data_IF_379886225359
#
_entry.id   IF_379886225359
#
_cell.length_a   1.000
_cell.length_b   1.000
_cell.length_c   1.000
_cell.angle_alpha   90.00
_cell.angle_beta   90.00
_cell.angle_gamma   90.00
#
_symmetry.space_group_name_H-M   'P 1'
#
loop_
_entity.id
_entity.type
_entity.pdbx_description
1 polymer ?
#
# COMPACT_ATOMS: atom_id res chain seq x y z
N UNK A 1 8.82 4.94 -2.89
CA UNK A 1 7.27 4.85 -3.78
C UNK A 1 7.55 5.24 -5.27
N UNK A 2 7.09 6.41 -5.71
CA UNK A 2 7.06 7.25 -6.77
C UNK A 2 8.60 6.97 -7.81
N UNK A 3 9.50 7.86 -6.89
CA UNK A 3 10.66 8.55 -7.23
C UNK A 3 11.31 6.64 -7.27
N UNK A 4 11.38 6.07 -6.00
CA UNK A 4 12.51 4.80 -6.36
C UNK A 4 12.05 3.72 -7.29
N UNK A 5 10.25 3.92 -7.78
CA UNK A 5 10.13 3.28 -8.94
C UNK A 5 11.35 3.51 -10.17
N UNK A 6 11.41 5.01 -10.04
CA UNK A 6 12.59 5.35 -11.34
C UNK A 6 13.82 5.09 -10.57
N UNK A 7 14.61 5.96 -10.00
CA UNK A 7 15.56 5.92 -9.45
C UNK A 7 16.37 4.46 -8.94
N UNK A 8 15.94 4.00 -8.47
CA UNK A 8 16.24 2.38 -7.70
C UNK A 8 15.79 1.11 -8.50
N UNK A 9 14.59 1.08 -9.62
CA UNK A 9 14.76 0.12 -10.45
C UNK A 9 14.74 0.60 -12.01
N UNK A 10 13.87 1.32 -12.33
CA UNK A 10 13.58 1.64 -14.27
C UNK A 10 15.06 2.30 -14.23
N UNK A 11 15.61 2.90 -13.62
CA UNK A 11 16.99 3.62 -14.05
C UNK A 11 17.72 2.55 -14.43
N UNK A 12 18.14 2.01 -13.10
CA UNK A 12 19.41 0.82 -13.19
C UNK A 12 18.58 -0.38 -14.77
N UNK A 13 17.30 -0.89 -14.60
CA UNK A 13 17.35 -1.58 -15.69
C UNK A 13 17.68 -1.06 -16.98
N UNK A 14 17.00 0.01 -17.30
CA UNK A 14 17.62 0.51 -18.66
C UNK A 14 19.16 1.10 -18.37
N UNK A 15 19.90 1.33 -17.45
CA UNK A 15 21.33 0.86 -17.59
C UNK A 15 22.29 -0.52 -18.13
N UNK A 16 21.52 -1.58 -17.41
CA UNK A 16 22.07 -2.39 -17.52
C UNK A 16 21.25 -3.28 -18.89
N UNK A 17 20.39 -3.25 -18.90
CA UNK A 17 19.89 -3.45 -20.76
C UNK A 17 20.38 -3.09 -21.51
N UNK A 18 21.08 -1.20 -21.72
CA UNK A 18 21.81 -0.47 -22.47
C UNK A 18 23.22 -1.36 -22.51
N UNK A 19 23.71 -1.82 -20.98
CA UNK A 19 25.32 -2.50 -21.15
C UNK A 19 25.25 -3.90 -21.56
N UNK A 20 24.26 -4.68 -21.61
CA UNK A 20 23.77 -6.21 -22.29
C UNK A 20 24.54 -6.39 -23.59
N UNK A 21 24.51 -4.99 -24.20
CA UNK A 21 24.94 -5.45 -25.67
C UNK A 21 23.78 -5.21 -26.79
N UNK A 22 23.16 -6.49 -26.36
CA UNK A 22 21.83 -6.85 -27.32
C UNK A 22 20.70 -6.35 -27.80
N UNK A 23 20.97 -5.07 -27.70
CA UNK A 23 19.68 -4.41 -28.15
C UNK A 23 20.27 -2.82 -28.14
N UNK A 24 21.37 -2.21 -28.45
CA UNK A 24 21.71 -1.20 -28.53
C UNK A 24 20.66 0.16 -28.40
N UNK A 25 20.60 0.62 -29.21
CA UNK A 25 19.70 1.70 -29.31
C UNK A 25 18.37 1.45 -28.82
N UNK A 26 17.48 0.26 -28.70
CA UNK A 26 16.72 -0.32 -28.82
C UNK A 26 16.80 -0.72 -27.41
N UNK A 27 17.38 -0.59 -26.43
CA UNK A 27 17.32 -0.90 -25.10
C UNK A 27 16.10 -0.40 -24.35
N UNK A 28 15.69 0.40 -24.83
CA UNK A 28 13.76 1.17 -24.25
C UNK A 28 12.97 0.05 -24.38
N UNK A 29 13.04 -1.22 -25.59
CA UNK A 29 11.96 -1.68 -25.73
C UNK A 29 11.37 -2.93 -24.82
N UNK A 30 13.22 -3.76 -24.58
CA UNK A 30 13.12 -5.00 -23.52
C UNK A 30 12.43 -4.27 -22.01
N UNK A 31 13.05 -3.02 -21.70
CA UNK A 31 12.59 -2.46 -20.59
C UNK A 31 10.94 -1.90 -20.47
N UNK A 32 10.32 -1.24 -21.37
CA UNK A 32 9.12 -0.84 -21.80
C UNK A 32 8.06 -1.75 -21.75
N UNK A 33 8.94 -3.18 -22.10
CA UNK A 33 7.89 -4.35 -22.29
C UNK A 33 7.85 -4.73 -20.97
N UNK A 34 8.86 -5.20 -20.07
CA UNK A 34 8.79 -5.12 -18.52
C UNK A 34 7.70 -4.42 -17.77
N UNK A 35 8.15 -3.17 -18.04
CA UNK A 35 6.97 -1.95 -17.50
C UNK A 35 5.79 -2.26 -17.46
N UNK A 36 4.95 -2.53 -18.90
CA UNK A 36 4.26 -2.77 -18.95
C UNK A 36 3.45 -3.93 -18.15
N UNK A 37 4.19 -4.92 -18.92
CA UNK A 37 3.88 -6.30 -18.22
C UNK A 37 3.78 -6.56 -16.39
N UNK A 38 4.58 -5.49 -16.05
CA UNK A 38 4.75 -4.99 -14.60
C UNK A 38 3.06 -4.50 -14.03
N UNK A 39 2.67 -3.55 -15.15
CA UNK A 39 1.45 -2.31 -14.67
C UNK A 39 0.01 -3.30 -15.33
N UNK A 40 0.42 -4.47 -16.22
CA UNK A 40 -0.64 -4.84 -16.35
C UNK A 40 -1.03 -6.67 -15.52
N UNK A 41 0.05 -6.85 -14.57
CA UNK A 41 -0.02 -7.69 -14.25
C UNK A 41 -0.66 -7.45 -12.64
N UNK A 42 -0.70 -6.28 -12.07
CA UNK A 42 -1.56 -5.60 -11.09
C UNK A 42 -2.74 -5.74 -11.46
N UNK A 43 -2.96 -5.15 -12.74
CA UNK A 43 -4.38 -4.46 -13.20
C UNK A 43 -4.76 -5.95 -13.48
N UNK A 44 -4.30 -7.00 -14.18
CA UNK A 44 -4.93 -8.11 -14.08
C UNK A 44 -5.37 -9.37 -12.65
N UNK A 45 -4.43 -8.49 -12.38
CA UNK A 45 -4.78 -9.23 -10.92
C UNK A 45 -5.83 -8.98 -9.80
N UNK A 46 -6.27 -7.51 -10.50
CA UNK A 46 -7.04 -7.00 -9.72
C UNK A 46 -8.44 -7.40 -10.37
N UNK A 47 -8.69 -7.46 -11.77
CA UNK A 47 -9.74 -8.00 -12.82
C UNK A 47 -9.92 -9.57 -12.42
N UNK A 48 -8.81 -10.65 -12.59
CA UNK A 48 -9.04 -12.05 -12.53
C UNK A 48 -9.69 -11.93 -10.84
N UNK A 49 -9.67 -11.01 -10.48
CA UNK A 49 -10.72 -11.01 -8.46
C UNK A 49 -12.00 -11.35 -9.26
N UNK A 50 -12.30 -12.07 -8.56
CA UNK A 50 -14.06 -12.33 -9.25
C UNK A 50 -14.85 -11.18 -8.19
N UNK A 51 -16.34 -10.66 -8.67
CA UNK A 51 -16.95 -9.85 -8.12
C UNK A 51 -17.85 -10.75 -7.23
N UNK A 52 -17.30 -12.67 -7.24
CA UNK A 52 -18.18 -13.12 -6.47
C UNK A 52 -18.39 -13.11 -5.14
N UNK A 53 -19.38 -12.64 -4.25
CA UNK A 53 -18.89 -13.06 -3.18
C UNK A 53 -19.42 -14.26 -2.64
N UNK A 54 -19.76 -14.42 -1.06
CA UNK A 54 -19.84 -15.46 -0.57
C UNK A 54 -18.70 -16.37 -0.18
N UNK A 55 -18.63 -16.84 1.01
CA UNK A 55 -17.46 -17.97 1.77
C UNK A 55 -16.08 -17.76 1.59
N UNK A 56 -15.11 -17.30 2.27
CA UNK A 56 -15.62 -18.23 3.85
C UNK A 56 -14.95 -16.88 5.05
N UNK A 57 -15.42 -16.48 6.05
CA UNK A 57 -15.39 -15.61 7.06
C UNK A 57 -13.62 -16.29 7.37
N UNK A 58 -12.58 -15.32 7.35
CA UNK A 58 -11.28 -15.62 7.79
C UNK A 58 -11.22 -15.82 9.30
N UNK A 59 -12.44 -15.91 10.08
CA UNK A 59 -12.42 -16.37 11.65
C UNK A 59 -12.88 -17.48 11.22
N UNK A 60 -13.99 -18.20 10.66
CA UNK A 60 -13.64 -19.78 11.01
C UNK A 60 -12.87 -20.25 9.97
N UNK A 61 -11.94 -20.25 9.20
CA UNK A 61 -10.86 -20.88 8.76
C UNK A 61 -9.47 -20.96 10.02
N UNK A 62 -9.73 -19.82 10.94
CA UNK A 62 -8.66 -19.95 11.78
C UNK A 62 -9.21 -20.98 12.97
N UNK A 63 -10.33 -20.19 13.06
CA UNK A 63 -10.88 -21.42 14.27
C UNK A 63 -10.83 -22.79 14.29
N UNK A 64 -11.13 -23.14 13.07
CA UNK A 64 -11.16 -24.91 12.89
C UNK A 64 -9.74 -25.49 12.59
N UNK A 65 -8.84 -24.86 12.59
CA UNK A 65 -7.41 -25.11 13.07
C UNK A 65 -7.03 -24.92 14.59
N UNK A 66 -7.62 -24.82 15.68
CA UNK A 66 -7.62 -24.69 16.89
C UNK A 66 -8.21 -25.71 17.55
N UNK A 67 -7.22 -27.09 18.12
CA UNK A 67 -8.36 -28.33 18.30
C UNK A 67 -9.19 -28.21 19.24
N UNK A 68 -9.89 -29.31 19.30
CA UNK A 68 -11.27 -29.91 19.58
C UNK A 68 -10.63 -30.67 20.79
N UNK A 69 -9.74 -30.33 21.81
CA UNK A 69 -9.02 -30.69 22.92
C UNK A 69 -9.11 -29.77 24.13
N UNK A 70 -9.67 -28.37 23.95
CA UNK A 70 -9.47 -27.37 24.93
C UNK A 70 -11.12 -27.49 25.42
N UNK A 71 -12.47 -27.70 24.48
CA UNK A 71 -13.86 -27.92 25.38
C UNK A 71 -14.42 -28.90 26.16
N UNK A 72 -13.52 -29.31 27.16
CA UNK A 72 -13.95 -30.02 28.17
C UNK A 72 -14.31 -29.50 29.94
N UNK A 73 -14.57 -29.31 30.39
CA UNK A 73 -15.24 -29.13 31.52
C UNK A 73 -15.54 -27.19 32.35
N UNK A 74 -16.46 -26.85 32.28
CA UNK A 74 -17.41 -26.62 33.24
C UNK A 74 -18.53 -26.18 32.55
N UNK A 75 -19.48 -26.85 33.84
CA UNK A 75 -20.95 -26.79 33.40
C UNK A 75 -21.55 -25.83 34.49
N UNK A 76 -22.45 -25.43 33.83
CA UNK A 76 -23.65 -24.65 34.78
C UNK A 76 -23.93 -23.39 35.65
N UNK A 77 -24.12 -22.21 34.86
CA UNK A 77 -25.27 -21.65 35.81
C UNK A 77 -25.70 -20.77 34.82
N UNK A 78 -27.32 -19.70 34.69
CA UNK A 78 -27.97 -19.29 34.10
C UNK A 78 -27.65 -17.64 34.59
N UNK A 79 -28.13 -16.80 34.07
CA UNK A 79 -27.82 -15.51 33.32
C UNK A 79 -28.32 -14.23 34.59
N UNK A 80 -27.14 -13.23 34.48
CA UNK A 80 -27.73 -12.04 35.52
C UNK A 80 -27.15 -10.68 35.02
N UNK A 81 -28.15 -9.83 34.37
CA UNK A 81 -28.16 -8.44 34.15
C UNK A 81 -27.66 -7.92 35.06
N UNK A 82 -26.89 -7.15 35.15
CA UNK A 82 -26.26 -5.43 35.73
C UNK A 82 -25.62 -4.83 35.33
N UNK A 83 -26.09 -3.87 34.35
CA UNK A 83 -25.65 -2.23 33.93
C UNK A 83 -24.40 -1.27 35.33
N UNK A 84 -23.47 -0.71 34.90
CA UNK A 84 -24.23 0.82 34.43
C UNK A 84 -23.06 1.52 33.67
N UNK A 85 -23.92 2.26 32.71
CA UNK A 85 -23.12 3.14 31.63
C UNK A 85 -22.54 4.19 32.35
N UNK A 86 -21.34 4.78 31.59
CA UNK A 86 -20.31 5.97 31.99
C UNK A 86 -20.22 6.68 31.18
N UNK A 87 -21.13 7.77 31.38
CA UNK A 87 -21.03 8.79 29.87
C UNK A 87 -19.74 9.48 30.15
N UNK A 88 -18.96 10.00 29.23
CA UNK A 88 -18.47 11.25 29.42
C UNK A 88 -18.23 11.95 28.17
N UNK A 89 -19.02 13.12 28.50
CA UNK A 89 -19.32 14.05 28.24
C UNK A 89 -18.50 15.09 28.42
N UNK A 90 -17.55 15.91 27.57
CA UNK A 90 -16.29 16.65 28.09
C UNK A 90 -17.16 18.20 26.79
N UNK A 91 -17.79 18.98 27.76
CA UNK A 91 -17.85 20.10 27.12
C UNK A 91 -16.85 21.11 27.58
N UNK A 92 -16.26 21.93 26.31
CA UNK A 92 -15.64 22.60 26.38
C UNK A 92 -16.20 23.96 25.45
N UNK A 93 -17.01 24.99 25.98
CA UNK A 93 -17.21 26.39 25.80
C UNK A 93 -16.01 27.19 26.26
N UNK A 94 -15.65 28.08 24.97
CA UNK A 94 -14.68 29.09 25.05
C UNK A 94 -15.32 30.38 24.10
N UNK A 95 -15.76 31.42 24.49
CA UNK A 95 -16.51 32.35 24.21
C UNK A 95 -14.77 33.20 23.57
N UNK A 96 -15.28 34.02 22.27
CA UNK A 96 -14.43 35.31 22.20
C UNK A 96 -13.35 35.83 21.45
N UNK A 97 -13.58 36.01 19.89
CA UNK A 97 -12.87 36.98 19.61
C UNK A 97 -12.81 37.73 18.40
N UNK A 98 -12.95 38.55 18.04
CA UNK A 98 -13.60 39.46 16.74
C UNK A 98 -12.70 39.55 15.12
N UNK A 99 -13.27 39.74 14.31
CA UNK A 99 -12.88 40.56 13.05
C UNK A 99 -12.46 39.94 11.78
N UNK A 100 -13.30 39.77 10.61
CA UNK A 100 -13.31 40.56 9.75
C UNK A 100 -12.36 40.14 8.24
N UNK A 101 -13.25 40.28 7.51
CA UNK A 101 -13.14 40.25 5.69
C UNK A 101 -12.56 38.73 5.06
N UNK A 102 -13.64 38.45 4.57
CA UNK A 102 -14.15 38.73 2.54
C UNK A 102 -12.96 38.19 1.63
N UNK A 103 -13.15 37.26 1.22
CA UNK A 103 -12.58 37.12 -0.36
C UNK A 103 -13.54 35.82 -1.63
N UNK A 104 -14.21 35.98 -2.25
CA UNK A 104 -14.87 35.73 -2.86
C UNK A 104 -14.15 34.17 -3.59
N UNK A 105 -14.85 33.72 -3.62
CA UNK A 105 -14.42 32.34 -5.29
C UNK A 105 -15.55 31.17 -5.79
N UNK A 106 -16.48 31.76 -6.02
CA UNK A 106 -16.85 30.91 -6.74
C UNK A 106 -17.47 29.58 -7.13
N UNK A 107 -18.73 29.15 -6.71
CA UNK A 107 -19.01 27.60 -6.70
C UNK A 107 -20.78 27.92 -7.38
N UNK A 108 -20.17 27.23 -8.42
CA UNK A 108 -21.75 26.81 -9.76
C UNK A 108 -22.89 26.43 -9.15
N UNK A 109 -23.76 27.46 -9.48
CA UNK A 109 -25.05 26.84 -8.89
C UNK A 109 -25.82 26.13 -9.58
N UNK A 110 -26.89 24.98 -8.76
CA UNK A 110 -27.98 24.62 -9.45
C UNK A 110 -29.25 24.98 -8.62
N UNK A 111 -30.41 25.58 -8.81
CA UNK A 111 -31.29 25.29 -8.81
C UNK A 111 -32.22 25.24 -7.35
N UNK A 112 -32.79 26.14 -7.23
CA UNK A 112 -34.05 26.33 -5.62
C UNK A 112 -35.36 26.21 -6.86
N UNK A 113 -36.20 25.03 -5.99
CA UNK A 113 -37.57 25.31 -6.03
C UNK A 113 -38.22 25.54 -5.28
N UNK A 114 -39.20 26.79 -5.23
CA UNK A 114 -40.22 27.50 -4.11
C UNK A 114 -41.40 26.90 -4.34
N UNK A 115 -42.00 26.15 -2.98
CA UNK A 115 -43.57 26.47 -3.07
C UNK A 115 -44.03 26.28 -1.89
N UNK A 116 -45.18 27.47 -1.49
CA UNK A 116 -45.15 27.68 -0.35
C UNK A 116 -46.78 26.87 0.10
N UNK A 117 -46.57 26.81 1.94
CA UNK A 117 -47.59 26.71 2.35
C UNK A 117 -48.45 25.36 3.63
N UNK A 118 -48.23 25.76 4.83
CA UNK A 118 -48.31 24.42 5.83
C UNK A 118 -50.04 23.95 5.38
N UNK A 119 -50.82 22.97 5.95
CA UNK A 119 -51.18 22.71 7.52
C UNK A 119 -50.44 21.58 7.79
N UNK A 120 -50.83 21.40 9.53
CA UNK A 120 -50.33 19.83 10.13
C UNK A 120 -50.84 18.62 10.04
N UNK A 121 -50.69 17.27 9.93
CA UNK A 121 -50.71 16.03 9.79
C UNK A 121 -49.75 14.92 10.43
N UNK A 122 -50.47 14.22 10.54
CA UNK A 122 -49.54 13.36 11.52
C UNK A 122 -48.38 12.74 11.81
N UNK A 123 -47.62 12.48 12.88
CA UNK A 123 -45.84 11.54 12.64
C UNK A 123 -45.76 11.01 11.86
N UNK A 124 -44.67 11.09 11.12
CA UNK A 124 -43.95 10.37 9.95
C UNK A 124 -43.27 9.18 11.41
N UNK A 125 -43.30 7.61 10.80
CA UNK A 125 -43.02 6.83 11.51
C UNK A 125 -41.38 7.00 11.79
N UNK A 126 -40.67 6.41 12.88
CA UNK A 126 -39.29 6.60 13.09
C UNK A 126 -38.69 5.70 12.56
N UNK A 127 -37.69 5.80 11.81
CA UNK A 127 -36.54 4.78 11.06
C UNK A 127 -36.28 3.70 11.83
N UNK A 128 -36.08 2.59 11.83
CA UNK A 128 -36.04 1.40 12.37
C UNK A 128 -33.88 1.39 12.68
N UNK A 129 -34.11 1.01 13.53
CA UNK A 129 -32.40 1.23 14.02
C UNK A 129 -32.10 0.29 13.10
N UNK A 130 -30.90 1.01 12.25
CA UNK A 130 -29.70 -0.14 10.97
C UNK A 130 -29.07 -0.91 12.24
N UNK A 131 -28.92 -1.96 12.22
CA UNK A 131 -27.68 -2.86 12.74
C UNK A 131 -26.64 -2.43 11.91
N UNK A 132 -25.86 -1.93 13.16
CA UNK A 132 -24.31 -1.57 12.50
C UNK A 132 -23.67 -2.70 11.44
N UNK A 133 -23.42 -2.47 10.40
CA UNK A 133 -23.22 -3.15 9.02
C UNK A 133 -21.84 -3.44 9.74
N UNK A 134 -21.32 -5.06 10.05
CA UNK A 134 -19.92 -5.44 9.93
C UNK A 134 -19.20 -5.26 8.12
N UNK A 135 -18.22 -4.76 8.37
CA UNK A 135 -17.38 -4.71 7.46
C UNK A 135 -17.03 -5.98 6.44
N UNK A 136 -18.09 -6.56 5.65
CA UNK A 136 -17.53 -7.87 4.94
C UNK A 136 -17.28 -7.46 3.73
N UNK A 137 -16.05 -8.41 3.27
CA UNK A 137 -16.04 -8.54 2.52
C UNK A 137 -14.99 -7.98 1.12
N UNK A 138 -15.19 -6.31 1.37
CA UNK A 138 -14.69 -6.45 0.57
C UNK A 138 -12.93 -5.13 0.86
N UNK A 139 -13.44 -5.04 1.98
CA UNK A 139 -11.78 -4.37 2.52
C UNK A 139 -11.25 -5.22 2.94
N UNK A 140 -11.07 -6.50 3.06
CA UNK A 140 -10.12 -7.82 3.38
C UNK A 140 -9.25 -8.06 2.29
N UNK A 141 -10.23 -8.45 1.22
CA UNK A 141 -9.81 -8.34 -0.41
C UNK A 141 -8.63 -7.39 -0.55
N UNK A 142 -9.13 -6.52 -0.51
CA UNK A 142 -8.10 -5.22 -0.83
C UNK A 142 -6.77 -5.41 0.35
N UNK A 143 -6.99 -5.52 1.10
CA UNK A 143 -5.84 -6.23 1.95
C UNK A 143 -4.84 -6.79 1.97
N UNK A 144 -5.70 -8.33 1.49
CA UNK A 144 -4.61 -9.36 0.81
C UNK A 144 -3.86 -8.91 -0.21
N UNK A 145 -4.78 -8.58 -1.23
CA UNK A 145 -3.74 -8.01 -2.60
C UNK A 145 -2.89 -7.25 -2.52
N UNK A 146 -2.98 -6.36 -1.52
CA UNK A 146 -2.05 -5.27 -1.00
C UNK A 146 -0.63 -5.81 -0.63
N UNK A 147 -1.08 -6.85 0.01
CA UNK A 147 -0.01 -7.45 0.77
C UNK A 147 0.99 -8.54 -0.11
N UNK A 148 -0.05 -9.13 -1.24
CA UNK A 148 0.26 -9.78 -1.92
C UNK A 148 1.65 -9.04 -3.22
N UNK A 149 1.03 -8.30 -3.43
CA UNK A 149 1.12 -6.95 -4.44
C UNK A 149 2.68 -6.69 -3.91
N UNK A 150 2.40 -6.24 -2.68
CA UNK A 150 3.74 -5.59 -2.21
C UNK A 150 4.66 -7.00 -1.96
N UNK A 151 4.41 -7.95 -1.56
CA UNK A 151 5.46 -9.24 -1.29
C UNK A 151 5.96 -9.59 -2.65
N UNK A 152 5.22 -9.61 -3.64
CA UNK A 152 5.81 -9.78 -5.27
C UNK A 152 6.50 -8.95 -5.48
N UNK A 153 6.79 -7.63 -5.34
CA UNK A 153 7.15 -6.33 -5.83
C UNK A 153 8.88 -6.58 -4.80
N UNK A 154 9.01 -6.86 -3.82
CA UNK A 154 10.20 -6.70 -2.43
C UNK A 154 10.89 -8.06 -3.20
N UNK A 155 10.48 -8.99 -3.89
CA UNK A 155 11.72 -10.11 -4.79
C UNK A 155 12.84 -9.35 -5.63
N UNK A 156 12.04 -8.71 -6.83
CA UNK A 156 12.98 -8.04 -7.58
C UNK A 156 13.92 -7.00 -6.97
N UNK A 157 13.25 -6.52 -6.14
CA UNK A 157 14.31 -5.37 -4.79
C UNK A 157 15.02 -6.06 -4.20
N UNK A 158 15.03 -7.01 -3.55
CA UNK A 158 16.26 -8.13 -3.49
C UNK A 158 17.16 -8.89 -3.80
N UNK A 159 16.77 -9.37 -5.14
CA UNK A 159 17.17 -9.51 -6.22
C UNK A 159 18.41 -8.49 -6.63
N UNK A 160 17.69 -7.23 -6.73
CA UNK A 160 18.88 -6.40 -7.08
C UNK A 160 19.99 -5.87 -5.95
N UNK A 161 19.19 -5.68 -4.68
CA UNK A 161 20.57 -5.69 -3.62
C UNK A 161 21.81 -6.68 -3.84
N UNK A 162 21.06 -8.04 -4.01
CA UNK A 162 22.17 -9.12 -3.86
C UNK A 162 23.09 -8.96 -4.95
N UNK A 163 22.41 -9.51 -5.72
CA UNK A 163 23.34 -9.42 -7.73
C UNK A 163 24.37 -7.72 -7.41
N UNK A 164 23.86 -6.84 -6.95
CA UNK A 164 24.59 -5.88 -6.65
C UNK A 164 25.72 -5.84 -5.68
N UNK A 165 25.59 -6.70 -4.73
CA UNK A 165 26.76 -6.91 -3.66
C UNK A 165 27.75 -8.21 -4.11
N UNK A 166 26.88 -9.15 -5.16
CA UNK A 166 27.17 -10.28 -4.85
C UNK A 166 28.36 -10.40 -6.51
N UNK A 167 28.35 -8.89 -7.52
CA UNK A 167 28.85 -8.06 -8.57
C UNK A 167 29.75 -7.85 -8.03
N UNK A 168 29.98 -6.97 -7.28
CA UNK A 168 30.98 -6.03 -6.89
C UNK A 168 32.25 -6.79 -7.06
N UNK A 169 33.24 -6.13 -8.36
CA UNK A 169 34.62 -6.19 -9.01
C UNK A 169 34.72 -6.94 -10.00
N UNK A 170 33.39 -7.27 -10.49
CA UNK A 170 33.12 -8.45 -11.70
C UNK A 170 33.24 -7.39 -12.73
N UNK A 171 32.67 -6.36 -12.85
CA UNK A 171 32.58 -5.04 -13.47
C UNK A 171 32.68 -3.97 -13.20
N UNK A 172 33.68 -3.18 -14.48
CA UNK A 172 33.70 -1.66 -13.84
C UNK A 172 32.52 -0.84 -13.34
N UNK A 173 31.28 -1.18 -13.45
CA UNK A 173 30.37 -0.80 -13.12
C UNK A 173 29.54 -0.99 -12.22
N UNK A 174 29.96 -2.28 -11.23
CA UNK A 174 29.70 -3.01 -10.49
C UNK A 174 30.68 -2.88 -8.93
N UNK A 175 30.28 -1.26 -8.49
CA UNK A 175 31.15 -1.05 -7.49
C UNK A 175 30.63 -0.95 -5.87
N UNK A 176 31.08 -1.65 -4.39
CA UNK A 176 30.74 -1.47 -3.39
C UNK A 176 29.62 -0.17 -2.98
N UNK A 177 30.27 1.10 -3.63
CA UNK A 177 29.05 1.94 -3.38
C UNK A 177 28.14 2.11 -3.99
N UNK A 178 27.86 1.58 -5.44
CA UNK A 178 26.65 1.85 -6.40
C UNK A 178 25.50 0.24 -5.15
N UNK A 179 26.27 -0.46 -5.06
CA UNK A 179 25.56 -1.42 -4.39
C UNK A 179 25.03 -0.54 -3.04
N UNK A 180 25.78 -0.40 -2.32
CA UNK A 180 25.25 -0.13 -1.10
C UNK A 180 24.43 1.50 -1.09
N UNK A 181 24.07 1.85 -2.07
CA UNK A 181 23.70 3.26 -2.14
C UNK A 181 21.99 2.90 -3.33
N UNK A 182 22.29 1.51 -3.73
CA UNK A 182 21.08 0.74 -4.53
C UNK A 182 20.20 0.51 -2.83
N UNK A 183 21.19 -0.33 -2.40
CA UNK A 183 20.66 -1.09 -0.96
C UNK A 183 19.77 0.50 0.47
N UNK A 184 20.55 1.26 0.50
CA UNK A 184 20.10 2.48 0.82
C UNK A 184 18.79 2.83 0.67
N UNK A 185 18.77 3.25 -1.21
CA UNK A 185 17.30 3.74 -1.60
C UNK A 185 16.43 3.01 -1.59
N UNK A 186 16.44 1.70 -1.61
CA UNK A 186 15.47 0.18 -1.35
C UNK A 186 14.86 0.87 0.25
N UNK A 187 15.74 0.18 1.12
CA UNK A 187 15.90 0.67 2.21
C UNK A 187 14.69 1.66 3.05
N UNK A 188 14.82 2.95 2.65
CA UNK A 188 14.39 4.04 2.52
C UNK A 188 12.87 3.70 2.20
N UNK A 189 12.75 3.04 1.36
CA UNK A 189 11.06 3.23 0.36
C UNK A 189 10.49 2.03 1.41
N UNK A 190 11.20 0.88 1.39
CA UNK A 190 10.67 -0.29 2.56
C UNK A 190 9.68 0.02 3.90
N UNK A 191 10.21 1.35 4.27
CA UNK A 191 9.37 1.89 5.32
C UNK A 191 7.60 2.10 5.15
N UNK A 192 7.81 2.89 4.19
CA UNK A 192 6.27 3.70 3.43
C UNK A 192 5.65 2.21 3.22
N UNK A 193 6.28 1.23 2.66
CA UNK A 193 5.45 -0.04 1.89
C UNK A 193 5.13 -0.82 3.08
N UNK A 194 5.86 -0.95 4.31
CA UNK A 194 5.76 -1.87 5.05
C UNK A 194 4.41 -1.07 6.16
N UNK A 195 4.21 0.14 5.73
CA UNK A 195 3.25 0.55 6.65
C UNK A 195 2.03 0.39 5.59
N UNK A 196 2.06 0.53 4.56
CA UNK A 196 1.12 0.44 3.81
C UNK A 196 0.64 -0.86 4.01
N UNK A 197 1.13 -1.74 4.48
CA UNK A 197 0.35 -3.16 4.79
C UNK A 197 -0.07 -2.97 5.89
N UNK A 198 0.68 -2.00 7.10
CA UNK A 198 0.14 -2.08 8.33
C UNK A 198 -0.92 -1.37 8.59
N UNK A 199 -1.20 -0.50 8.20
CA UNK A 199 -2.00 1.03 8.30
C UNK A 199 -3.73 0.34 7.87
N UNK A 200 -3.54 -0.58 6.93
CA UNK A 200 -4.71 -0.91 6.52
C UNK A 200 -5.18 -2.66 7.58
N UNK A 201 -4.50 -3.42 7.77
CA UNK A 201 -4.70 -4.18 8.80
C UNK A 201 -4.78 -3.72 10.39
N UNK A 202 -4.35 -2.75 10.70
CA UNK A 202 -4.71 -1.62 11.82
C UNK A 202 -6.29 -1.43 11.73
N UNK A 203 -6.30 -0.99 10.56
CA UNK A 203 -7.96 -0.08 10.24
C UNK A 203 -9.10 -1.53 10.08
N UNK A 204 -8.94 -2.78 10.20
CA UNK A 204 -9.59 -3.99 9.99
C UNK A 204 -9.39 -4.84 11.41
N UNK A 205 -8.63 -4.07 12.52
CA UNK A 205 -9.41 -4.52 14.08
C UNK A 205 -7.81 -4.97 14.34
N UNK A 206 -7.03 -5.45 13.45
CA UNK A 206 -5.91 -6.11 14.18
C UNK A 206 -4.77 -5.29 15.50
N UNK A 207 -4.40 -5.65 16.43
CA UNK A 207 -3.66 -5.42 16.87
C UNK A 207 -2.26 -4.01 16.40
N UNK A 208 -2.13 -3.43 17.10
CA UNK A 208 -0.96 -2.50 16.57
C UNK A 208 0.61 -3.58 16.12
N UNK A 209 0.82 -4.23 16.90
CA UNK A 209 1.68 -5.11 16.91
C UNK A 209 1.38 -6.13 16.06
N UNK A 210 0.63 -7.02 15.86
CA UNK A 210 0.00 -7.81 14.81
C UNK A 210 0.19 -7.13 13.42
N UNK A 211 -0.55 -6.16 13.16
CA UNK A 211 -0.22 -5.28 11.68
C UNK A 211 0.98 -4.74 11.31
N UNK A 212 1.57 -4.55 12.58
CA UNK A 212 3.34 -4.44 12.62
C UNK A 212 4.17 -5.53 11.74
N UNK A 213 3.87 -6.28 12.62
CA UNK A 213 4.43 -7.56 11.91
C UNK A 213 4.05 -8.34 10.79
N UNK A 214 2.82 -8.40 10.64
CA UNK A 214 2.54 -8.41 9.12
C UNK A 214 2.91 -7.52 7.77
N UNK A 215 3.48 -6.66 8.06
CA UNK A 215 4.46 -5.42 8.01
C UNK A 215 5.91 -5.54 7.76
N UNK A 216 5.93 -5.95 8.47
CA UNK A 216 7.84 -6.71 8.34
C UNK A 216 7.74 -7.99 7.92
N UNK A 217 6.28 -8.92 7.93
CA UNK A 217 6.88 -10.34 7.11
C UNK A 217 6.58 -9.71 5.55
N UNK A 218 5.88 -9.06 5.47
CA UNK A 218 5.94 -8.88 3.61
C UNK A 218 6.83 -8.70 3.22
N UNK A 219 7.73 -7.61 3.90
CA UNK A 219 9.17 -7.75 3.78
C UNK A 219 10.41 -8.28 3.24
N UNK A 220 9.97 -9.55 4.37
CA UNK A 220 11.11 -10.78 4.51
C UNK A 220 11.84 -11.15 3.50
N UNK A 221 10.27 -11.34 2.30
CA UNK A 221 10.76 -11.68 1.40
C UNK A 221 12.31 -10.77 0.33
N UNK A 222 12.53 -9.82 0.69
CA UNK A 222 13.54 -9.34 0.42
C UNK A 222 15.10 -9.72 0.62
N UNK A 223 15.75 -10.02 1.87
CA UNK A 223 16.66 -10.36 2.37
C UNK A 223 16.96 -11.56 1.84
N UNK A 224 15.70 -12.64 1.93
CA UNK A 224 16.00 -14.08 1.01
C UNK A 224 16.36 -14.39 -0.32
N UNK A 225 15.31 -13.23 -1.02
CA UNK A 225 16.08 -12.81 -2.64
C UNK A 225 17.55 -12.02 -2.36
N UNK A 226 17.98 -11.21 -1.76
CA UNK A 226 18.92 -10.59 -1.80
C UNK A 226 20.51 -12.00 -1.34
N UNK A 227 20.32 -12.32 -0.56
CA UNK A 227 21.23 -13.59 -0.44
C UNK A 227 20.87 -14.16 -1.75
N UNK A 228 19.57 -14.61 -2.08
CA UNK A 228 19.39 -15.75 -3.49
C UNK A 228 20.41 -14.75 -4.44
N UNK A 229 20.09 -13.60 -4.61
CA UNK A 229 21.08 -13.18 -5.65
C UNK A 229 22.60 -12.61 -5.42
N UNK A 230 22.94 -12.49 -4.79
CA UNK A 230 24.21 -12.95 -4.10
C UNK A 230 25.05 -13.94 -4.54
N UNK A 231 24.58 -15.14 -4.40
CA UNK A 231 25.08 -16.58 -4.42
C UNK A 231 24.58 -16.93 -5.95
N UNK A 232 23.83 -16.17 -6.70
CA UNK A 232 23.20 -16.59 -8.27
C UNK A 232 23.29 -15.93 -9.35
N UNK A 233 24.48 -14.55 -8.52
CA UNK A 233 25.16 -13.67 -9.46
C UNK A 233 24.60 -13.77 -11.19
N UNK A 234 24.95 -14.80 -11.44
CA UNK A 234 25.38 -15.56 -13.00
C UNK A 234 23.72 -15.81 -13.89
N UNK A 235 23.65 -16.23 -12.60
CA UNK A 235 21.96 -16.50 -13.09
C UNK A 235 21.08 -15.57 -13.15
N UNK A 236 21.08 -14.20 -11.99
CA UNK A 236 20.12 -13.16 -12.10
C UNK A 236 20.37 -12.48 -12.58
N UNK A 237 21.86 -12.07 -12.91
CA UNK A 237 22.08 -11.09 -13.47
C UNK A 237 21.11 -10.51 -14.97
N UNK A 238 21.07 -11.37 -16.40
CA UNK A 238 20.68 -11.24 -17.40
C UNK A 238 19.18 -10.93 -16.97
N UNK A 239 18.60 -11.73 -16.24
CA UNK A 239 16.98 -11.78 -15.92
C UNK A 239 17.07 -10.36 -15.40
N UNK A 240 17.41 -9.77 -14.03
CA UNK A 240 17.40 -8.27 -13.78
C UNK A 240 17.14 -7.38 -14.06
N UNK A 241 17.44 -6.48 -15.45
CA UNK A 241 16.58 -5.21 -16.36
C UNK A 241 14.92 -6.08 -16.12
N UNK A 242 14.75 -7.20 -16.56
CA UNK A 242 13.61 -7.46 -16.75
C UNK A 242 12.51 -7.37 -15.70
N UNK A 243 13.55 -7.84 -14.13
CA UNK A 243 12.83 -8.31 -13.64
C UNK A 243 12.44 -6.58 -12.69
N UNK A 244 13.46 -5.85 -13.04
CA UNK A 244 13.71 -4.37 -12.38
C UNK A 244 12.25 -3.59 -12.99
N UNK A 245 12.36 -3.61 -14.35
CA UNK A 245 11.76 -2.75 -15.09
C UNK A 245 9.83 -3.35 -14.33
N UNK A 246 10.32 -4.71 -14.48
CA UNK A 246 8.46 -5.28 -14.15
C UNK A 246 7.84 -4.49 -12.71
N UNK A 247 8.78 -4.86 -11.58
CA UNK A 247 8.67 -3.97 -10.50
C UNK A 247 8.80 -2.40 -10.33
N UNK A 248 8.64 -2.04 -10.90
CA UNK A 248 8.64 -0.64 -11.76
C UNK A 248 7.38 -0.45 -11.98
N UNK A 249 7.58 -1.19 -13.17
CA UNK A 249 5.42 -1.02 -13.71
C UNK A 249 4.69 -1.58 -12.74
N UNK A 250 4.40 -2.21 -11.93
CA UNK A 250 4.06 -2.90 -11.13
C UNK A 250 3.83 -2.05 -9.98
N UNK A 251 4.81 -1.10 -9.31
CA UNK A 251 4.34 -0.05 -8.22
C UNK A 251 3.84 1.44 -8.98
N UNK A 252 4.28 1.31 -9.80
CA UNK A 252 3.55 3.18 -10.47
C UNK A 252 2.31 2.89 -10.51
N UNK A 253 1.61 1.35 -10.99
CA UNK A 253 0.27 1.21 -11.44
C UNK A 253 -0.36 1.00 -9.78
N UNK A 254 0.22 0.61 -8.52
CA UNK A 254 -0.62 0.30 -7.32
C UNK A 254 -0.65 1.79 -6.55
N UNK A 255 0.46 3.09 -7.23
CA UNK A 255 0.71 4.40 -6.43
C UNK A 255 -0.10 4.99 -7.57
N UNK A 256 -1.05 4.88 -8.77
CA UNK A 256 -1.56 5.14 -9.64
C UNK A 256 -3.32 5.05 -9.55
N UNK A 257 -3.02 4.02 -8.81
CA UNK A 257 -4.61 3.03 -8.82
C UNK A 257 -5.35 3.34 -7.23
N UNK A 258 -4.26 2.75 -6.55
CA UNK A 258 -4.56 2.63 -5.19
C UNK A 258 -4.38 4.33 -3.89
N UNK A 259 -3.09 4.09 -4.14
CA UNK A 259 -2.27 5.11 -2.91
C UNK A 259 -2.96 6.76 -3.44
N UNK A 260 -2.95 7.34 -4.75
CA UNK A 260 -3.10 8.45 -4.91
C UNK A 260 -4.85 8.75 -5.04
N UNK A 261 -5.36 7.80 -5.00
CA UNK A 261 -6.97 7.93 -5.60
C UNK A 261 -7.34 7.86 -4.18
N UNK A 262 -7.16 6.77 -3.47
CA UNK A 262 -7.49 7.01 -1.59
C UNK A 262 -7.25 7.94 -0.98
N UNK A 263 -5.73 8.57 -1.03
CA UNK A 263 -5.35 10.00 -0.10
C UNK A 263 -6.19 10.86 -0.62
N UNK A 264 -6.63 11.03 -1.76
CA UNK A 264 -8.07 12.05 -2.58
C UNK A 264 -9.22 12.01 -1.52
N UNK A 265 -9.59 10.54 -1.70
CA UNK A 265 -10.97 10.16 -1.43
C UNK A 265 -10.96 10.12 0.33
N UNK A 266 -10.02 10.02 1.01
CA UNK A 266 -9.86 10.29 2.53
C UNK A 266 -9.83 12.11 2.77
N UNK A 267 -9.95 13.20 1.90
CA UNK A 267 -9.67 14.31 1.92
C UNK A 267 -8.61 14.96 2.30
N UNK A 268 -7.43 14.28 2.15
CA UNK A 268 -5.94 14.50 2.14
C UNK A 268 -5.35 14.69 0.70
N UNK A 269 -5.90 15.08 -0.17
CA UNK A 269 -5.26 15.14 -1.63
C UNK A 269 -3.81 16.13 -1.39
N UNK A 270 -4.25 17.03 -1.21
CA UNK A 270 -3.34 17.99 -0.75
C UNK A 270 -1.72 17.98 -0.64
N UNK A 271 -2.35 17.42 0.90
CA UNK A 271 -0.92 17.00 1.66
C UNK A 271 -0.44 15.87 0.91
N UNK A 272 -1.09 14.84 0.58
CA UNK A 272 -0.61 13.24 -0.15
C UNK A 272 0.11 14.20 -1.47
N UNK A 273 -0.44 15.35 -2.22
CA UNK A 273 0.59 15.69 -3.27
C UNK A 273 1.63 16.23 -2.70
N UNK A 274 2.62 17.24 -2.07
CA UNK A 274 3.50 17.47 -1.42
C UNK A 274 3.96 16.76 -0.49
N UNK A 275 3.15 15.81 0.02
CA UNK A 275 4.25 15.01 0.62
C UNK A 275 4.90 13.95 -0.83
N UNK A 276 4.31 13.73 -1.70
CA UNK A 276 4.85 12.92 -2.67
C UNK A 276 5.78 14.03 -3.53
N UNK A 277 5.77 14.63 -3.72
CA UNK A 277 6.99 15.98 -3.84
C UNK A 277 8.23 15.58 -3.18
N UNK A 278 8.10 15.56 -1.35
CA UNK A 278 9.44 15.65 -0.99
C UNK A 278 9.70 14.48 -0.84
N UNK A 279 9.10 13.31 -0.86
CA UNK A 279 9.43 11.52 -1.06
C UNK A 279 10.29 12.33 -2.37
N UNK A 280 9.98 12.61 -3.74
CA UNK A 280 10.30 12.35 -4.36
C UNK A 280 11.60 13.47 -4.81
N UNK A 281 11.76 14.61 -3.94
CA UNK A 281 12.89 15.16 -3.97
C UNK A 281 14.16 14.92 -3.03
N UNK A 282 13.23 13.74 -2.09
CA UNK A 282 14.61 13.26 -0.81
C UNK A 282 15.04 11.83 -1.60
N UNK A 283 14.13 11.45 -2.66
CA UNK A 283 15.08 10.35 -2.80
C UNK A 283 15.75 10.64 -4.62
N UNK A 284 15.32 11.46 -5.22
CA UNK A 284 16.43 12.35 -6.04
C UNK A 284 17.66 12.48 -5.91
N UNK A 285 17.54 13.82 -4.41
CA UNK A 285 18.55 13.95 -3.42
C UNK A 285 19.54 12.77 -3.20
N UNK A 286 18.90 11.74 -2.22
CA UNK A 286 20.02 10.17 -2.18
C UNK A 286 20.33 9.44 -3.38
N UNK A 287 19.89 9.57 -4.39
CA UNK A 287 20.43 8.88 -5.55
C UNK A 287 21.57 9.74 -6.20
N UNK A 288 21.29 11.18 -6.46
CA UNK A 288 22.45 11.92 -6.70
C UNK A 288 23.30 12.71 -6.10
N UNK A 289 22.99 12.19 -4.55
CA UNK A 289 23.96 12.98 -3.62
C UNK A 289 24.53 12.15 -2.86
N UNK A 290 24.43 10.63 -2.51
CA UNK A 290 24.80 9.77 -2.29
C UNK A 290 25.58 8.74 -3.69
N UNK A 291 25.44 9.02 -5.01
CA UNK A 291 25.51 8.28 -6.53
C UNK A 291 27.50 9.00 -6.47
#
# INVERSE_FOLDING_TARGET
MLAASYWSLLAPAVEMATSSGGFGALAFFPVAVGFTLGAAFVYLADLLMPHQGAAEDPQMALALNLDPALMKKSDAEGPRLLFPESELSIRIGRAGLLSDKSENGEAYQRKKAVTTGLPEGPAAPVPSQGNPALPGGSGWRRIVLLILAITIHNIPEGLAVGVGFGAVEKTASATFESARNLAIGIGIQNFPEGLAVSLPLRGAGFSTWRAFWYGQLSGMVEPLAGVFGAFAVVLAEPILPYALAFAAGAMVYVIMDDIIPEAHISGNGKLASWASILGFVVMMSLDVGLG
#
